data_IF_417640258623
#
_entry.id   IF_417640258623
#
_cell.length_a   1.000
_cell.length_b   1.000
_cell.length_c   1.000
_cell.angle_alpha   90.00
_cell.angle_beta   90.00
_cell.angle_gamma   90.00
#
_symmetry.space_group_name_H-M   'P 1'
#
loop_
_entity.id
_entity.type
_entity.pdbx_description
1 polymer ?
#
# COMPACT_ATOMS: atom_id res chain seq x y z
N UNK A 1 22.46 30.67 3.47
CA UNK A 1 21.69 28.99 3.53
C UNK A 1 22.78 28.06 2.26
N UNK A 2 23.67 27.31 2.84
CA UNK A 2 24.48 26.31 2.09
C UNK A 2 23.34 25.33 1.54
N UNK A 3 23.47 25.40 0.11
CA UNK A 3 22.74 23.92 -0.31
C UNK A 3 23.55 22.82 -0.68
N UNK A 4 23.15 21.73 0.95
CA UNK A 4 24.08 20.65 0.58
C UNK A 4 23.80 19.65 -0.71
N UNK A 5 24.43 19.63 -1.15
CA UNK A 5 24.22 18.59 -2.39
C UNK A 5 24.80 17.04 -2.09
N UNK A 6 24.10 16.31 -2.67
CA UNK A 6 24.60 14.60 -2.43
C UNK A 6 25.53 14.36 -3.13
N UNK A 7 26.32 14.16 -2.37
CA UNK A 7 27.80 13.34 -2.95
C UNK A 7 28.02 12.19 -3.68
N UNK A 8 28.84 12.04 -4.73
CA UNK A 8 28.17 10.96 -5.34
C UNK A 8 27.95 9.50 -4.96
N UNK A 9 28.60 8.91 -3.80
CA UNK A 9 28.63 8.16 -3.52
C UNK A 9 27.28 7.77 -2.69
N UNK A 10 26.49 8.73 -2.03
CA UNK A 10 25.18 9.05 -1.31
C UNK A 10 24.15 9.02 -2.82
N UNK A 11 24.61 9.29 -3.95
CA UNK A 11 23.49 9.25 -5.17
C UNK A 11 23.93 7.71 -5.81
N UNK A 12 24.85 7.31 -5.28
CA UNK A 12 25.50 5.80 -6.00
C UNK A 12 24.07 5.28 -4.61
N UNK A 13 24.51 5.13 -3.54
CA UNK A 13 23.42 4.02 -2.45
C UNK A 13 22.58 4.44 -2.72
N UNK A 14 21.95 5.47 -2.99
CA UNK A 14 20.30 6.07 -2.90
C UNK A 14 19.62 5.09 -4.81
N UNK A 15 20.29 4.84 -5.44
CA UNK A 15 20.07 4.50 -6.59
C UNK A 15 20.35 2.61 -6.21
N UNK A 16 21.27 2.47 -5.91
CA UNK A 16 21.08 0.98 -5.40
C UNK A 16 19.86 0.53 -4.80
N UNK A 17 19.74 1.31 -3.82
CA UNK A 17 18.50 1.12 -2.74
C UNK A 17 17.45 1.03 -3.56
N UNK A 18 17.10 1.95 -4.48
CA UNK A 18 16.03 1.86 -5.55
C UNK A 18 16.28 0.85 -6.49
N UNK A 19 16.70 0.47 -7.45
CA UNK A 19 17.06 -0.37 -7.78
C UNK A 19 16.94 -2.21 -7.03
N UNK A 20 17.23 -2.01 -5.74
CA UNK A 20 16.42 -3.05 -4.93
C UNK A 20 15.25 -3.48 -5.05
N UNK A 21 14.38 -2.12 -4.45
CA UNK A 21 13.43 -2.09 -4.40
C UNK A 21 12.43 -2.58 -5.54
N UNK A 22 12.73 -1.53 -6.79
CA UNK A 22 11.86 -2.23 -7.95
C UNK A 22 12.30 -3.46 -8.22
N UNK A 23 13.62 -4.00 -8.18
CA UNK A 23 14.24 -5.20 -8.74
C UNK A 23 12.54 -6.15 -7.68
N UNK A 24 13.06 -6.46 -6.57
CA UNK A 24 11.87 -7.04 -5.51
C UNK A 24 10.57 -6.68 -6.30
N UNK A 25 10.11 -5.84 -6.43
CA UNK A 25 8.71 -5.64 -6.73
C UNK A 25 8.40 -6.33 -8.25
N UNK A 26 9.17 -6.28 -8.84
CA UNK A 26 8.96 -6.59 -10.06
C UNK A 26 9.70 -8.46 -9.78
N UNK A 27 10.43 -8.87 -9.81
CA UNK A 27 10.32 -10.36 -8.73
C UNK A 27 9.06 -10.68 -8.60
N UNK A 28 8.43 -10.41 -6.96
CA UNK A 28 7.49 -10.55 -6.83
C UNK A 28 6.61 -10.17 -8.02
N UNK A 29 5.95 -9.60 -8.39
CA UNK A 29 5.01 -9.08 -9.32
C UNK A 29 4.86 -10.55 -10.99
N UNK A 30 6.35 -10.90 -10.70
CA UNK A 30 6.30 -11.96 -11.90
C UNK A 30 5.71 -13.56 -10.92
N UNK A 31 6.54 -13.53 -9.96
CA UNK A 31 6.10 -14.66 -9.17
C UNK A 31 4.77 -14.62 -9.10
N UNK A 32 3.81 -13.86 -8.32
CA UNK A 32 2.34 -13.39 -8.38
C UNK A 32 1.83 -13.76 -9.56
N UNK A 33 2.01 -13.47 -10.58
CA UNK A 33 1.61 -13.65 -12.25
C UNK A 33 1.35 -15.30 -12.52
N UNK A 34 2.55 -16.07 -12.19
CA UNK A 34 2.13 -17.13 -12.60
C UNK A 34 1.15 -17.85 -11.65
N UNK A 35 0.51 -17.63 -10.47
CA UNK A 35 -0.58 -18.00 -9.86
C UNK A 35 -2.03 -17.33 -10.31
N UNK A 36 -2.01 -16.23 -11.73
CA UNK A 36 -3.20 -15.47 -11.95
C UNK A 36 -3.61 -14.52 -11.29
N UNK A 37 -2.73 -14.11 -10.00
CA UNK A 37 -2.95 -12.92 -9.27
C UNK A 37 -2.96 -11.79 -9.95
N UNK A 38 -3.30 -10.53 -9.41
CA UNK A 38 -3.08 -9.64 -9.69
C UNK A 38 -1.31 -9.11 -9.63
N UNK A 39 -0.82 -8.31 -10.49
CA UNK A 39 0.57 -8.43 -10.36
C UNK A 39 1.31 -7.36 -8.96
N UNK A 40 -0.20 -6.23 -9.14
CA UNK A 40 0.31 -5.38 -7.86
C UNK A 40 0.51 -6.01 -6.46
N UNK A 41 -0.02 -7.15 -6.30
CA UNK A 41 0.11 -8.02 -4.68
C UNK A 41 1.70 -8.77 -4.64
N UNK A 42 1.92 -9.21 -5.82
CA UNK A 42 3.52 -9.45 -6.01
C UNK A 42 3.84 -7.95 -5.70
N UNK A 43 4.02 -7.28 -6.75
CA UNK A 43 4.82 -5.86 -6.21
C UNK A 43 5.04 -5.28 -5.04
N UNK A 44 4.21 -5.73 -4.25
CA UNK A 44 4.20 -4.98 -2.67
C UNK A 44 4.98 -5.82 -1.51
N UNK A 45 4.23 -6.97 -2.13
CA UNK A 45 4.71 -8.05 -1.15
C UNK A 45 6.78 -8.32 -1.73
N UNK A 46 7.18 -8.46 -2.80
CA UNK A 46 8.39 -8.22 -3.00
C UNK A 46 9.21 -6.91 -2.78
N UNK A 47 8.71 -5.67 -2.85
CA UNK A 47 9.14 -4.57 -2.47
C UNK A 47 9.37 -4.35 -0.94
N UNK A 48 8.04 -5.22 -0.31
CA UNK A 48 8.30 -5.59 0.97
C UNK A 48 9.48 -6.38 1.82
N UNK A 49 9.40 -7.70 1.14
CA UNK A 49 10.47 -8.64 1.35
C UNK A 49 12.18 -7.82 0.90
N UNK A 50 12.12 -7.46 0.12
CA UNK A 50 13.82 -6.66 -0.56
C UNK A 50 14.14 -5.60 0.29
N UNK A 51 12.90 -4.62 0.51
CA UNK A 51 13.19 -3.23 1.66
C UNK A 51 14.01 -3.69 2.51
N UNK A 52 14.36 -2.78 3.75
CA UNK A 52 14.73 -2.76 4.78
C UNK A 52 14.12 -3.45 5.90
N UNK A 53 12.90 -4.06 5.98
CA UNK A 53 12.34 -4.26 7.16
C UNK A 53 12.68 -5.99 6.90
N UNK A 54 12.52 -6.89 5.69
CA UNK A 54 12.30 -8.16 5.99
C UNK A 54 13.85 -8.53 6.00
N UNK A 55 14.25 -8.37 4.74
CA UNK A 55 15.67 -8.58 4.85
C UNK A 55 17.12 -8.08 5.82
N UNK A 56 16.44 -7.26 6.39
CA UNK A 56 17.12 -6.55 7.96
C UNK A 56 17.69 -7.47 8.86
N UNK A 57 16.46 -8.49 9.06
CA UNK A 57 16.64 -9.59 9.72
C UNK A 57 17.73 -10.59 9.81
N UNK A 58 18.11 -10.81 8.51
CA UNK A 58 18.83 -12.05 8.04
C UNK A 58 20.12 -11.14 7.45
N UNK A 59 20.25 -10.27 7.14
CA UNK A 59 21.37 -9.05 6.74
C UNK A 59 21.59 -7.87 7.24
N UNK A 60 21.20 -7.61 8.48
CA UNK A 60 21.24 -6.42 9.22
C UNK A 60 22.45 -5.22 8.43
N UNK A 61 24.01 -5.83 8.64
CA UNK A 61 25.10 -4.84 7.94
C UNK A 61 25.14 -4.51 6.50
N UNK A 62 23.72 -5.46 5.66
CA UNK A 62 23.72 -4.91 4.53
C UNK A 62 23.02 -4.54 3.98
N UNK A 63 21.90 -4.68 4.82
CA UNK A 63 20.79 -3.35 4.95
C UNK A 63 21.40 -1.95 5.04
N UNK A 64 21.91 -1.92 6.79
CA UNK A 64 22.24 -0.91 6.46
C UNK A 64 23.27 -0.12 5.60
N UNK A 65 24.31 -0.80 5.36
CA UNK A 65 25.17 0.08 4.24
C UNK A 65 24.16 0.46 2.92
N UNK A 66 23.09 -0.16 2.56
CA UNK A 66 22.03 0.43 1.61
C UNK A 66 20.78 1.11 1.66
N UNK A 67 20.59 1.05 3.06
CA UNK A 67 19.17 1.66 3.30
C UNK A 67 19.21 2.45 4.33
N UNK A 68 20.42 2.79 5.15
CA UNK A 68 20.95 3.59 6.23
C UNK A 68 22.14 4.34 5.92
N UNK A 69 22.92 4.21 4.80
CA UNK A 69 24.36 4.49 4.70
C UNK A 69 24.78 6.36 4.87
N UNK A 70 23.70 6.98 4.60
CA UNK A 70 23.88 8.48 5.26
C UNK A 70 22.85 9.01 5.93
N UNK A 71 22.73 10.03 6.93
CA UNK A 71 21.62 10.03 7.78
C UNK A 71 20.48 10.86 6.79
N UNK A 72 20.38 11.18 5.92
CA UNK A 72 19.40 11.78 4.86
C UNK A 72 18.86 10.75 3.85
N UNK A 73 19.51 9.90 3.90
CA UNK A 73 18.73 8.44 2.98
C UNK A 73 17.10 8.11 3.07
N UNK A 74 16.95 8.27 4.35
CA UNK A 74 15.44 7.94 4.50
C UNK A 74 14.89 8.85 4.03
N UNK A 75 15.12 10.61 3.72
CA UNK A 75 14.08 11.37 3.36
C UNK A 75 14.28 11.53 1.87
N UNK A 76 14.98 11.22 1.44
CA UNK A 76 15.33 10.36 -0.09
C UNK A 76 14.78 10.11 -0.80
N UNK A 77 14.39 8.58 -0.10
CA UNK A 77 13.98 7.84 -0.25
C UNK A 77 12.27 7.61 0.17
N UNK A 78 11.90 8.74 1.35
CA UNK A 78 10.82 8.60 1.55
C UNK A 78 10.10 9.97 0.32
N UNK A 79 11.05 11.41 0.16
CA UNK A 79 10.41 11.99 -1.47
C UNK A 79 9.94 11.16 -2.70
N UNK A 80 10.96 10.34 -3.19
CA UNK A 80 10.38 8.95 -4.05
C UNK A 80 9.56 8.11 -3.70
N UNK A 81 9.42 7.94 -2.57
CA UNK A 81 7.80 7.48 -2.08
C UNK A 81 6.83 8.33 -2.24
N UNK A 82 6.63 9.25 -1.28
CA UNK A 82 5.83 10.51 -1.98
C UNK A 82 5.19 10.97 -3.56
N UNK A 83 6.21 10.77 -4.26
CA UNK A 83 5.85 10.89 -5.58
C UNK A 83 5.84 9.70 -6.08
N UNK A 84 5.87 8.56 -6.17
CA UNK A 84 5.19 7.34 -6.68
C UNK A 84 3.63 7.30 -5.94
N UNK A 85 3.54 8.02 -4.93
CA UNK A 85 1.76 7.92 -4.70
C UNK A 85 1.18 8.83 -4.70
N UNK A 86 1.83 10.08 -5.81
CA UNK A 86 1.15 11.38 -6.06
C UNK A 86 1.09 10.94 -7.69
N UNK A 87 1.94 9.96 -8.13
CA UNK A 87 1.58 9.07 -9.62
C UNK A 87 0.45 8.32 -9.69
N UNK A 88 0.37 7.49 -8.18
CA UNK A 88 -0.30 6.14 -8.53
C UNK A 88 -1.79 6.64 -8.71
N UNK A 89 -1.90 8.05 -7.46
CA UNK A 89 -3.10 8.70 -6.97
C UNK A 89 -3.67 9.06 -8.71
N UNK A 90 -2.93 9.77 -9.51
CA UNK A 90 -2.99 10.73 -10.56
C UNK A 90 -3.68 9.34 -11.69
N UNK A 91 -2.96 8.31 -12.10
CA UNK A 91 -3.11 7.83 -12.92
C UNK A 91 -4.08 6.87 -12.56
N UNK A 92 -4.62 6.47 -11.50
CA UNK A 92 -5.98 5.75 -10.80
C UNK A 92 -6.83 6.81 -10.76
N UNK A 93 -7.32 8.24 -10.72
CA UNK A 93 -8.02 8.91 -11.39
C UNK A 93 -8.38 9.56 -12.62
N UNK A 94 -7.66 9.32 -13.11
CA UNK A 94 -7.18 9.40 -14.73
C UNK A 94 -8.26 8.50 -15.17
N UNK A 95 -8.04 7.05 -14.99
CA UNK A 95 -8.52 6.06 -15.49
C UNK A 95 -9.64 5.70 -14.77
N UNK A 96 -10.16 6.24 -13.74
CA UNK A 96 -11.55 6.08 -12.91
C UNK A 96 -12.89 6.73 -13.63
N UNK A 97 -13.85 6.78 -13.94
CA UNK A 97 -15.09 7.40 -14.56
C UNK A 97 -16.21 6.98 -13.47
N UNK A 98 -16.10 7.64 -12.78
CA UNK A 98 -17.38 7.84 -11.63
C UNK A 98 -18.77 8.11 -12.38
N UNK A 99 -19.58 6.84 -13.04
CA UNK A 99 -20.90 6.98 -13.64
C UNK A 99 -21.72 6.95 -12.03
N UNK A 100 -22.26 7.85 -11.27
CA UNK A 100 -23.11 7.65 -10.42
C UNK A 100 -24.85 7.65 -10.53
N UNK A 101 -24.82 6.47 -11.45
CA UNK A 101 -26.36 6.47 -11.91
C UNK A 101 -27.27 6.23 -11.04
N UNK A 102 -28.36 7.00 -11.09
CA UNK A 102 -29.61 6.95 -10.18
C UNK A 102 -30.11 5.04 -9.66
N UNK A 103 -29.79 4.41 -10.27
CA UNK A 103 -30.00 3.23 -10.37
C UNK A 103 -29.06 2.25 -9.97
N UNK A 104 -27.95 2.40 -9.88
CA UNK A 104 -27.18 2.29 -8.79
C UNK A 104 -26.75 2.72 -7.20
N UNK A 105 -27.61 3.31 -6.89
CA UNK A 105 -27.34 4.20 -5.53
C UNK A 105 -27.68 3.06 -4.25
N UNK A 106 -28.48 1.42 -4.64
CA UNK A 106 -28.78 0.89 -4.02
C UNK A 106 -27.62 -0.39 -3.40
N UNK A 107 -27.09 -0.67 -4.87
CA UNK A 107 -25.67 -1.80 -5.02
C UNK A 107 -24.80 -0.81 -4.32
N UNK A 108 -24.38 0.20 -4.51
CA UNK A 108 -23.38 1.16 -4.39
C UNK A 108 -23.24 1.36 -2.24
N UNK A 109 -24.59 1.46 -2.04
CA UNK A 109 -24.78 1.56 -0.46
C UNK A 109 -24.47 0.33 0.09
N UNK A 110 -25.54 -0.88 -0.59
CA UNK A 110 -25.13 -2.11 -0.08
C UNK A 110 -23.73 -2.88 0.04
N UNK A 111 -22.86 -2.38 -1.24
CA UNK A 111 -21.29 -2.77 -1.31
C UNK A 111 -21.02 -1.78 -0.11
N UNK A 112 -21.03 -0.85 -0.16
CA UNK A 112 -20.19 0.16 0.98
C UNK A 112 -20.52 -0.36 2.34
N UNK A 113 -21.55 -0.73 2.69
CA UNK A 113 -21.97 -0.71 4.09
C UNK A 113 -21.38 -2.32 4.06
N UNK A 114 -21.20 -3.50 3.28
CA UNK A 114 -20.55 -4.89 3.70
C UNK A 114 -18.99 -4.56 3.82
N UNK A 115 -18.72 -3.96 2.76
CA UNK A 115 -17.24 -3.72 2.71
C UNK A 115 -16.83 -2.93 3.88
N UNK A 116 -17.38 -2.49 4.80
CA UNK A 116 -17.33 -1.20 5.55
C UNK A 116 -17.22 -2.22 7.11
N UNK A 117 -18.46 -3.09 7.27
CA UNK A 117 -19.17 -3.51 8.64
C UNK A 117 -18.03 -4.64 8.65
N UNK A 118 -18.26 -5.38 7.50
CA UNK A 118 -17.75 -6.89 7.76
C UNK A 118 -16.53 -6.97 8.02
N UNK A 119 -15.54 -6.82 7.63
CA UNK A 119 -14.44 -6.35 7.98
C UNK A 119 -13.75 -5.96 9.44
N UNK A 120 -14.88 -4.77 9.19
CA UNK A 120 -14.15 -4.06 11.16
C UNK A 120 -15.11 -5.14 12.05
N UNK A 121 -15.97 -6.04 12.09
CA UNK A 121 -16.81 -6.79 12.90
C UNK A 121 -15.85 -8.15 13.39
N UNK A 122 -15.31 -8.82 11.83
CA UNK A 122 -14.05 -9.64 11.86
C UNK A 122 -13.28 -9.57 11.92
N UNK A 123 -12.63 -8.16 12.07
CA UNK A 123 -11.39 -7.97 12.59
C UNK A 123 -11.38 -7.50 13.95
N UNK A 124 -12.44 -7.37 14.82
CA UNK A 124 -12.70 -7.50 16.22
C UNK A 124 -11.92 -8.69 16.95
N UNK A 125 -12.33 -9.75 16.81
CA UNK A 125 -11.66 -11.48 17.57
C UNK A 125 -10.30 -11.14 17.20
N UNK A 126 -9.41 -10.48 15.81
CA UNK A 126 -8.15 -10.79 15.73
C UNK A 126 -7.60 -9.60 16.82
N UNK A 127 -8.48 -8.54 16.41
CA UNK A 127 -7.69 -7.25 17.07
C UNK A 127 -7.68 -7.70 18.57
N UNK A 128 -8.15 -8.64 19.53
CA UNK A 128 -8.62 -8.97 20.74
C UNK A 128 -7.07 -10.09 20.56
N UNK A 129 -6.81 -10.88 19.72
CA UNK A 129 -6.07 -12.01 19.87
C UNK A 129 -4.52 -11.35 19.93
N UNK A 130 -4.28 -10.56 19.29
CA UNK A 130 -3.28 -9.06 18.41
C UNK A 130 -2.85 -8.74 20.00
N UNK A 131 -3.79 -8.26 20.24
CA UNK A 131 -3.48 -7.01 21.51
C UNK A 131 -2.61 -7.17 22.42
N UNK A 132 -2.04 -8.35 22.71
CA UNK A 132 -0.93 -9.07 24.00
C UNK A 132 0.36 -8.66 23.29
N UNK A 133 0.91 -8.99 22.06
CA UNK A 133 2.06 -8.59 21.63
C UNK A 133 2.38 -7.35 20.65
N UNK A 134 1.27 -6.99 20.33
CA UNK A 134 1.31 -5.73 19.44
C UNK A 134 0.58 -4.22 20.33
N UNK A 135 -0.28 -4.08 21.21
CA UNK A 135 -0.53 -2.93 21.39
C UNK A 135 0.60 -1.87 22.42
N UNK A 136 1.69 -1.81 22.34
CA UNK A 136 2.89 -1.07 22.34
C UNK A 136 3.02 -0.11 23.96
N UNK A 137 3.79 0.43 24.11
CA UNK A 137 4.00 0.91 25.67
C UNK A 137 2.96 1.28 25.91
N UNK A 138 2.17 2.16 25.17
CA UNK A 138 0.84 2.96 25.56
C UNK A 138 -0.45 2.42 26.03
N UNK A 139 -0.07 1.34 26.06
CA UNK A 139 -0.91 0.49 26.49
C UNK A 139 -2.50 0.21 26.79
N UNK A 140 -2.93 1.18 25.53
CA UNK A 140 -4.61 1.61 25.34
C UNK A 140 -5.27 0.52 24.94
N UNK A 141 -5.94 -0.45 25.04
CA UNK A 141 -6.33 -1.43 24.54
C UNK A 141 -7.74 -1.17 23.38
N UNK A 142 -8.44 -0.35 23.70
CA UNK A 142 -9.48 0.53 23.02
C UNK A 142 -8.77 1.43 21.74
N UNK A 143 -7.86 2.27 22.06
CA UNK A 143 -6.92 2.58 20.80
C UNK A 143 -6.72 1.62 19.67
N UNK A 144 -6.00 0.55 20.44
CA UNK A 144 -5.43 -0.64 19.75
C UNK A 144 -6.56 -1.31 18.30
N UNK A 145 -7.10 -1.77 19.18
CA UNK A 145 -8.95 -2.17 18.88
C UNK A 145 -9.45 -1.49 17.53
N UNK A 146 -9.74 -0.08 18.07
CA UNK A 146 -10.23 0.63 16.94
C UNK A 146 -9.10 0.79 15.87
N UNK A 147 -7.96 1.37 15.98
CA UNK A 147 -7.00 1.57 15.04
C UNK A 147 -6.68 0.01 14.16
N UNK A 148 -6.80 -1.23 14.91
CA UNK A 148 -6.57 -2.37 14.00
C UNK A 148 -7.95 -3.00 13.03
N UNK A 149 -9.36 -2.42 13.67
CA UNK A 149 -10.44 -2.72 13.00
C UNK A 149 -11.21 -1.26 12.25
N UNK A 150 -10.13 -0.14 11.82
CA UNK A 150 -10.19 0.91 11.03
C UNK A 150 -8.96 0.12 9.76
N UNK A 151 -7.91 -0.02 10.21
CA UNK A 151 -7.32 -0.42 9.05
C UNK A 151 -7.57 -1.42 8.19
N UNK A 152 -7.92 -2.63 8.68
CA UNK A 152 -8.79 -3.94 8.35
C UNK A 152 -9.80 -3.61 7.25
N UNK A 153 -10.58 -2.39 7.46
CA UNK A 153 -11.55 -2.06 6.53
C UNK A 153 -11.24 -1.04 5.45
N UNK A 154 -10.35 -0.20 5.79
CA UNK A 154 -10.01 0.53 5.12
C UNK A 154 -9.58 0.09 3.48
N UNK A 155 -10.10 1.03 2.60
CA UNK A 155 -9.97 0.16 1.06
C UNK A 155 -9.33 1.18 0.28
N UNK A 156 -7.90 0.82 0.12
CA UNK A 156 -6.80 1.54 -1.16
C UNK A 156 -7.58 1.78 -2.88
N UNK A 157 -7.95 3.22 -2.68
CA UNK A 157 -8.63 3.44 -4.46
C UNK A 157 -7.14 2.81 -4.86
N UNK A 158 -6.14 3.31 -5.07
CA UNK A 158 -4.91 3.31 -5.29
C UNK A 158 -4.29 1.85 -6.62
N UNK A 159 -4.72 1.02 -5.04
CA UNK A 159 -4.16 -0.32 -5.21
C UNK A 159 -6.02 -1.26 -5.82
N UNK A 160 -6.96 -1.09 -5.35
CA UNK A 160 -7.69 -1.49 -6.25
C UNK A 160 -7.84 -1.13 -7.72
N UNK A 161 -7.79 0.14 -7.86
CA UNK A 161 -7.78 0.74 -9.25
C UNK A 161 -6.37 -0.05 -10.02
N UNK A 162 -5.50 -0.26 -9.29
CA UNK A 162 -4.52 -1.06 -10.03
C UNK A 162 -4.54 -2.66 -10.28
N UNK A 163 -5.58 -3.17 -9.21
CA UNK A 163 -5.29 -4.12 -9.71
C UNK A 163 -6.81 -4.89 -10.75
N UNK A 164 -7.67 -4.00 -10.84
CA UNK A 164 -8.69 -4.10 -11.94
C UNK A 164 -7.81 -3.65 -13.56
N UNK A 165 -7.13 -2.70 -13.28
CA UNK A 165 -6.53 -2.11 -14.58
C UNK A 165 -5.18 -3.11 -15.29
N UNK A 166 -4.20 -4.31 -14.15
CA UNK A 166 -3.99 -5.24 -14.09
C UNK A 166 -4.95 -6.26 -14.65
N UNK A 167 -5.93 -6.46 -14.25
CA UNK A 167 -6.86 -7.27 -14.66
C UNK A 167 -7.46 -7.73 -16.23
N UNK A 168 -7.79 -6.20 -16.44
CA UNK A 168 -8.30 -5.73 -17.63
C UNK A 168 -10.22 -5.22 -17.65
N UNK A 169 -10.30 -5.33 -16.51
CA UNK A 169 -11.85 -5.31 -16.33
C UNK A 169 -11.99 -3.21 -15.66
N UNK A 170 -11.22 -2.61 -15.76
CA UNK A 170 -11.18 -0.95 -15.49
C UNK A 170 -12.34 -0.39 -15.90
N UNK A 171 -13.10 -0.87 -16.89
CA UNK A 171 -14.52 0.30 -17.70
C UNK A 171 -15.46 -0.91 -17.52
N UNK A 172 -15.60 -1.53 -16.26
CA UNK A 172 -16.42 -2.33 -16.37
C UNK A 172 -17.93 -1.77 -15.12
N UNK A 173 -18.84 -2.09 -15.32
CA UNK A 173 -20.16 -1.58 -14.18
C UNK A 173 -19.56 -2.09 -12.94
N UNK A 174 -19.06 -3.45 -12.95
CA UNK A 174 -18.75 -3.62 -11.77
C UNK A 174 -17.30 -3.21 -10.76
N UNK A 175 -16.51 -2.29 -11.70
CA UNK A 175 -15.69 -1.93 -11.30
C UNK A 175 -15.77 -0.38 -10.69
N UNK A 176 -16.80 0.02 -11.56
CA UNK A 176 -17.34 1.48 -11.40
C UNK A 176 -18.40 2.04 -9.88
N UNK A 177 -19.34 0.40 -9.79
CA UNK A 177 -19.29 0.10 -8.70
C UNK A 177 -19.03 0.17 -6.96
N UNK A 178 -18.13 -0.37 -7.35
CA UNK A 178 -16.58 -0.88 -6.17
C UNK A 178 -15.79 0.76 -6.23
N UNK A 179 -15.23 1.12 -6.96
CA UNK A 179 -14.36 2.13 -7.21
C UNK A 179 -15.34 3.21 -6.79
N UNK A 180 -16.63 3.70 -6.52
CA UNK A 180 -17.35 4.72 -6.25
C UNK A 180 -17.83 4.48 -4.75
N UNK A 181 -18.17 2.54 -3.97
CA UNK A 181 -18.36 2.67 -2.93
C UNK A 181 -16.84 2.73 -1.91
N UNK A 182 -15.54 2.74 -2.81
CA UNK A 182 -14.18 2.93 -2.17
C UNK A 182 -13.96 4.34 -1.57
N UNK A 183 -14.53 5.17 -2.75
CA UNK A 183 -14.50 6.62 -2.85
C UNK A 183 -15.23 7.58 -1.75
N UNK A 184 -16.34 6.78 -1.49
CA UNK A 184 -17.61 7.30 -0.04
C UNK A 184 -16.57 6.19 1.42
N UNK A 185 -15.91 5.40 0.84
CA UNK A 185 -15.15 5.03 2.43
C UNK A 185 -13.68 6.08 2.86
N UNK A 186 -13.29 6.98 1.57
CA UNK A 186 -12.35 8.22 1.95
C UNK A 186 -12.94 8.81 2.33
N UNK A 187 -14.39 9.20 2.46
CA UNK A 187 -15.01 10.56 3.27
C UNK A 187 -15.28 10.46 4.54
#
# INVERSE_FOLDING_TARGET
MSLETLKDQEVFVTFLALALLLAGAYIGGKIVEVFRAPKVIGEILGGMLFGGTFLYHFFPSAMEAVFQAYPQEGKVLNLVYQLGLIFLMFCSGFNTQIEVGKENRRIISCVFIGATILPMLGGIPFAFFMKEHFIGEAGNQLSFVLVFIIGVAITSIPVISKIFFDMGVMNTPFTNTVLTASTLQDL
#
